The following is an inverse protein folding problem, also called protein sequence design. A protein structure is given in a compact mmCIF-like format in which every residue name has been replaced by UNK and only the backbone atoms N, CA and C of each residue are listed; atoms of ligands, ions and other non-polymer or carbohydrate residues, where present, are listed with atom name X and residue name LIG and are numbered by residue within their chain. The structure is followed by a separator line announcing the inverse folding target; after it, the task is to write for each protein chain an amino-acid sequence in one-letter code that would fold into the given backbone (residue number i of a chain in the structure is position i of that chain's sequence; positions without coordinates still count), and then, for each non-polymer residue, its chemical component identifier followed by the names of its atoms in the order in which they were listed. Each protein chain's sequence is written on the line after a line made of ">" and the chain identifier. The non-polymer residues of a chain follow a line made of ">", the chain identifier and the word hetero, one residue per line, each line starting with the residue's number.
data_IF_324274298678
#
_entry.id   IF_324274298678
#
_cell.length_a   1.000
_cell.length_b   1.000
_cell.length_c   1.000
_cell.angle_alpha   90.00
_cell.angle_beta   90.00
_cell.angle_gamma   90.00
#
_symmetry.space_group_name_H-M   'P 1'
#
loop_
_entity.id
_entity.type
_entity.pdbx_description
1 polymer ?
#
# COMPACT_ATOMS: atom_id res chain seq x y z
N UNK A 1 9.65 29.44 3.19
CA UNK A 1 8.58 28.64 3.46
C UNK A 1 9.27 27.72 4.41
N UNK A 2 8.39 26.58 5.14
CA UNK A 2 8.84 25.74 6.21
C UNK A 2 9.16 25.58 7.53
N UNK A 3 8.47 25.85 8.00
CA UNK A 3 8.02 25.71 9.42
C UNK A 3 7.43 24.19 9.65
N UNK A 4 6.49 24.04 9.18
CA UNK A 4 5.82 22.89 9.17
C UNK A 4 6.66 21.18 9.34
N UNK A 5 7.46 21.20 7.97
CA UNK A 5 7.92 20.26 7.42
C UNK A 5 9.27 19.59 8.95
N UNK A 6 9.72 20.68 9.19
CA UNK A 6 10.86 20.44 10.40
C UNK A 6 10.24 19.51 11.72
N UNK A 7 8.84 20.22 12.18
CA UNK A 7 8.38 20.25 13.19
C UNK A 7 7.56 18.78 12.76
N UNK A 8 7.19 18.16 11.83
CA UNK A 8 6.68 16.86 11.32
C UNK A 8 8.17 15.61 11.54
N UNK A 9 9.41 16.24 10.80
CA UNK A 9 10.50 15.05 11.30
C UNK A 9 10.46 15.20 12.55
N UNK A 10 10.43 16.19 13.14
CA UNK A 10 11.22 15.97 14.34
C UNK A 10 10.22 15.27 15.44
N UNK A 11 8.90 15.46 14.86
CA UNK A 11 7.91 14.56 15.65
C UNK A 11 8.33 12.99 15.49
N UNK A 12 8.49 12.91 14.25
CA UNK A 12 8.77 11.29 13.94
C UNK A 12 10.01 10.69 14.26
N UNK A 13 11.47 11.41 14.16
CA UNK A 13 12.48 11.21 15.14
C UNK A 13 12.12 11.02 16.62
N UNK A 14 10.98 12.08 17.42
CA UNK A 14 11.06 11.69 18.96
C UNK A 14 9.86 10.23 18.72
N UNK A 15 8.86 9.79 18.20
CA UNK A 15 8.23 8.60 17.95
C UNK A 15 9.23 7.67 17.88
N UNK A 16 10.23 7.60 17.17
CA UNK A 16 10.55 6.77 17.02
C UNK A 16 12.46 6.46 17.99
N UNK A 17 12.69 7.33 18.33
CA UNK A 17 13.13 7.30 19.97
C UNK A 17 12.62 6.76 20.41
N UNK A 18 11.29 6.73 21.26
CA UNK A 18 9.97 6.59 22.10
C UNK A 18 10.12 5.23 22.00
N UNK A 19 9.73 4.75 20.77
CA UNK A 19 9.27 3.28 20.32
C UNK A 19 9.42 1.83 21.15
N UNK A 20 10.64 1.91 21.68
CA UNK A 20 11.37 0.97 22.31
C UNK A 20 11.74 1.01 23.88
N UNK A 21 11.20 2.48 23.91
CA UNK A 21 11.51 2.50 25.37
C UNK A 21 9.68 2.07 26.11
N UNK A 22 9.89 1.06 27.08
CA UNK A 22 9.01 0.48 28.33
C UNK A 22 9.61 0.66 29.48
N UNK A 23 8.36 1.11 30.45
CA UNK A 23 8.28 1.79 31.54
C UNK A 23 7.44 2.11 32.37
N UNK A 24 6.97 2.60 33.75
CA UNK A 24 6.03 3.14 33.93
C UNK A 24 6.23 4.53 34.02
N UNK A 25 5.33 5.71 34.08
CA UNK A 25 4.98 6.66 33.47
C UNK A 25 6.29 7.52 33.89
N UNK A 26 7.04 8.47 32.53
CA UNK A 26 6.13 9.24 31.97
C UNK A 26 6.06 8.50 30.43
N UNK A 27 6.64 7.92 30.28
CA UNK A 27 7.00 6.88 28.80
C UNK A 27 6.01 6.82 27.75
N UNK A 28 5.12 6.06 28.05
CA UNK A 28 3.81 5.61 28.00
C UNK A 28 2.99 6.70 27.41
N UNK A 29 2.84 8.16 28.33
CA UNK A 29 2.17 9.16 28.30
C UNK A 29 2.85 10.10 27.13
N UNK A 30 4.26 10.00 26.77
CA UNK A 30 5.12 10.67 25.32
C UNK A 30 4.52 10.19 24.47
N UNK A 31 4.89 8.74 24.10
CA UNK A 31 4.32 7.99 23.21
C UNK A 31 3.01 8.42 22.53
N UNK A 32 1.74 8.02 23.55
CA UNK A 32 0.20 9.30 23.57
C UNK A 32 0.68 10.43 22.55
N UNK A 33 1.37 11.05 23.42
CA UNK A 33 1.29 12.60 22.67
C UNK A 33 1.86 12.86 21.76
N UNK A 34 3.07 12.10 21.05
CA UNK A 34 3.33 12.22 20.06
C UNK A 34 2.64 11.43 18.67
N UNK A 35 1.96 10.66 19.21
CA UNK A 35 0.95 10.00 18.26
C UNK A 35 -0.41 10.82 17.92
N UNK A 36 -0.60 11.38 19.15
CA UNK A 36 -2.00 12.46 18.79
C UNK A 36 -1.48 13.71 17.91
N UNK A 37 -0.31 14.17 18.34
CA UNK A 37 0.29 14.93 17.45
C UNK A 37 0.28 14.53 15.95
N UNK A 38 1.12 13.64 15.84
CA UNK A 38 1.38 13.42 14.45
C UNK A 38 0.35 13.24 13.92
N UNK A 39 -0.82 12.37 14.32
CA UNK A 39 -2.43 12.77 13.65
C UNK A 39 -3.30 13.57 13.12
N UNK A 40 -2.34 14.78 13.56
CA UNK A 40 -3.27 15.80 13.13
C UNK A 40 -2.53 16.64 12.18
N UNK A 41 -1.25 16.19 12.00
CA UNK A 41 -0.76 16.60 10.74
C UNK A 41 -1.12 16.41 9.63
N UNK A 42 -0.70 17.79 8.44
CA UNK A 42 -0.76 16.43 6.71
C UNK A 42 0.36 16.56 6.64
N UNK A 43 1.04 15.12 5.42
CA UNK A 43 1.87 14.67 5.21
C UNK A 43 2.10 15.59 3.85
N UNK A 44 3.28 15.71 3.34
CA UNK A 44 3.90 16.11 2.15
C UNK A 44 4.55 15.61 0.94
N UNK A 45 4.58 14.17 1.66
CA UNK A 45 5.92 13.48 0.79
C UNK A 45 5.46 11.79 1.55
N UNK A 46 5.45 11.01 0.34
CA UNK A 46 5.33 9.72 0.67
C UNK A 46 6.70 9.08 1.59
N UNK A 47 7.44 9.30 1.60
CA UNK A 47 8.60 8.95 2.84
C UNK A 47 8.48 8.89 4.23
N UNK A 48 7.76 10.28 4.53
CA UNK A 48 7.63 10.25 5.82
C UNK A 48 5.84 9.63 5.89
N UNK A 49 5.27 9.53 5.05
CA UNK A 49 4.15 8.55 5.50
C UNK A 49 4.38 7.22 6.01
N UNK A 50 5.53 7.14 5.26
CA UNK A 50 5.64 5.50 5.37
C UNK A 50 6.35 5.40 6.74
N UNK A 51 7.53 6.39 6.46
CA UNK A 51 7.86 6.05 8.63
C UNK A 51 7.10 6.25 8.67
N UNK A 52 6.15 7.02 8.77
CA UNK A 52 5.07 7.05 10.02
C UNK A 52 4.27 5.83 9.52
N UNK A 53 3.82 5.03 9.09
CA UNK A 53 3.30 3.86 9.45
C UNK A 53 3.89 2.71 9.86
N UNK A 54 5.03 2.80 9.30
CA UNK A 54 6.12 1.34 9.77
C UNK A 54 6.17 1.60 11.62
N UNK A 55 6.37 3.15 11.84
CA UNK A 55 6.33 3.30 13.32
C UNK A 55 4.48 2.89 14.66
N UNK A 56 3.67 2.87 13.09
CA UNK A 56 2.27 2.42 14.22
C UNK A 56 2.20 0.85 13.86
N UNK A 57 2.78 0.43 13.25
CA UNK A 57 2.68 -0.71 13.20
C UNK A 57 2.99 -1.58 14.29
N UNK A 58 4.81 -0.74 14.46
CA UNK A 58 5.67 -1.34 15.67
C UNK A 58 4.98 -1.39 17.07
N UNK A 59 3.89 0.27 17.17
CA UNK A 59 3.51 0.45 18.26
C UNK A 59 2.22 -0.54 18.65
N UNK A 60 1.37 -1.00 17.28
CA UNK A 60 0.56 -2.21 17.77
C UNK A 60 1.27 -3.29 17.66
N UNK A 61 1.80 -3.97 17.18
CA UNK A 61 2.64 -5.18 17.87
C UNK A 61 3.44 -5.23 19.05
N UNK A 62 4.06 -3.93 19.77
CA UNK A 62 4.75 -3.68 20.92
C UNK A 62 4.28 -2.60 21.80
N UNK A 63 3.07 -2.64 22.14
CA UNK A 63 2.24 -1.46 22.66
C UNK A 63 3.12 -1.17 24.07
N UNK A 64 3.64 0.32 24.52
CA UNK A 64 4.04 0.67 25.78
C UNK A 64 2.45 0.19 26.93
N UNK A 65 1.57 0.69 26.16
CA UNK A 65 0.60 0.69 27.15
C UNK A 65 -0.91 0.32 26.09
N UNK A 66 -2.18 -0.27 26.78
CA UNK A 66 -3.46 -0.64 25.54
C UNK A 66 -3.67 0.96 25.03
N UNK A 67 -3.59 2.07 25.62
CA UNK A 67 -3.65 3.04 25.24
C UNK A 67 -3.15 3.75 23.97
N UNK A 68 -1.89 3.28 23.92
CA UNK A 68 -0.66 3.60 22.98
C UNK A 68 -1.56 2.74 21.48
N UNK A 69 -1.67 1.67 21.95
CA UNK A 69 -2.07 0.05 20.71
C UNK A 69 -3.32 0.86 19.85
N UNK A 70 -4.52 1.42 21.02
CA UNK A 70 -5.46 1.83 20.28
C UNK A 70 -5.58 2.70 19.39
N UNK A 71 -4.41 3.41 20.17
CA UNK A 71 -3.90 5.18 19.17
C UNK A 71 -3.68 4.77 17.85
N UNK A 72 -2.71 3.78 17.67
CA UNK A 72 -1.81 3.45 16.62
C UNK A 72 -2.92 2.95 15.84
N UNK A 73 -3.47 1.77 16.27
CA UNK A 73 -4.68 0.78 15.29
C UNK A 73 -5.59 1.84 15.19
N UNK A 74 -6.07 2.91 15.62
CA UNK A 74 -6.69 3.78 14.81
C UNK A 74 -6.61 4.63 14.07
N UNK A 75 -5.07 5.25 14.15
CA UNK A 75 -4.59 6.07 13.09
C UNK A 75 -4.18 5.27 12.01
N UNK A 76 -4.03 3.88 11.94
CA UNK A 76 -3.60 3.30 10.16
C UNK A 76 -4.85 2.93 10.15
N UNK A 77 -6.35 3.02 10.84
CA UNK A 77 -7.66 3.42 9.64
C UNK A 77 -7.92 4.14 9.10
N UNK A 78 -6.81 5.34 9.25
CA UNK A 78 -6.68 6.96 8.56
C UNK A 78 -5.86 6.54 6.92
N UNK A 79 -5.20 5.91 7.18
CA UNK A 79 -4.32 5.43 5.94
C UNK A 79 -4.86 6.10 4.32
N UNK A 80 -5.73 5.06 3.64
CA UNK A 80 -6.35 5.74 2.77
C UNK A 80 -6.43 7.20 2.37
N UNK A 81 -6.91 8.02 3.55
CA UNK A 81 -7.17 9.04 3.29
C UNK A 81 -5.87 9.80 3.15
N UNK A 82 -4.84 9.45 3.89
CA UNK A 82 -3.80 10.13 3.84
C UNK A 82 -2.76 9.89 2.16
N UNK A 83 -3.12 8.72 2.15
CA UNK A 83 -2.39 8.60 0.38
C UNK A 83 -3.52 9.07 -0.69
N UNK A 84 -4.75 9.21 -0.67
CA UNK A 84 -5.65 10.08 -1.08
C UNK A 84 -4.81 11.61 -0.99
N UNK A 85 -4.68 11.87 0.31
CA UNK A 85 -4.51 13.49 0.39
C UNK A 85 -3.17 13.79 -0.71
N UNK A 86 -2.14 13.02 -0.49
CA UNK A 86 -0.91 12.80 -1.58
C UNK A 86 -0.96 12.83 -3.01
N UNK A 87 -2.11 12.28 -2.99
CA UNK A 87 -2.34 12.03 -4.27
C UNK A 87 -3.47 13.05 -4.99
N UNK A 88 -4.04 13.43 -4.51
CA UNK A 88 -4.75 14.78 -5.00
C UNK A 88 -4.14 16.37 -4.31
N UNK A 89 -2.71 16.04 -4.37
CA UNK A 89 -1.68 17.40 -3.68
C UNK A 89 -0.63 17.34 -4.95
N UNK A 90 -0.58 16.23 -6.07
CA UNK A 90 0.16 15.93 -6.96
C UNK A 90 1.50 15.19 -6.34
N UNK A 91 1.64 15.09 -4.95
CA UNK A 91 2.95 14.40 -4.55
C UNK A 91 3.51 13.36 -5.25
N UNK A 92 4.72 12.88 -5.00
CA UNK A 92 5.41 11.94 -5.64
C UNK A 92 5.29 10.83 -4.74
N UNK A 93 4.44 9.78 -5.25
CA UNK A 93 3.54 8.46 -4.66
C UNK A 93 5.44 7.36 -5.26
N UNK A 94 5.98 7.42 -6.14
CA UNK A 94 7.11 6.19 -6.14
C UNK A 94 7.39 5.51 -5.51
N UNK A 95 7.41 5.73 -3.88
CA UNK A 95 7.94 5.17 -2.69
C UNK A 95 7.46 4.28 -2.24
N UNK A 96 6.04 4.51 -2.28
CA UNK A 96 4.37 3.43 -2.22
C UNK A 96 4.46 2.56 -3.40
N UNK A 97 5.12 2.50 -3.97
CA UNK A 97 4.82 1.13 -4.99
C UNK A 97 6.06 0.18 -4.67
N UNK A 98 6.91 0.53 -4.21
CA UNK A 98 7.98 0.02 -3.73
C UNK A 98 7.43 -1.63 -2.72
N UNK A 99 8.00 -2.91 -3.28
CA UNK A 99 7.26 -4.23 -2.34
C UNK A 99 7.80 -4.24 -1.38
N UNK A 100 8.63 -3.85 -0.52
CA UNK A 100 8.83 -3.56 0.81
C UNK A 100 7.81 -2.55 1.89
N UNK A 101 7.70 -2.26 1.19
CA UNK A 101 6.28 -1.08 1.59
C UNK A 101 4.80 -1.20 1.29
N UNK A 102 4.49 -2.68 0.56
CA UNK A 102 3.12 -2.98 0.31
C UNK A 102 2.09 -3.23 1.57
N UNK A 103 1.15 -2.93 1.44
CA UNK A 103 0.00 -3.49 2.50
C UNK A 103 -0.44 -2.20 3.29
N UNK A 104 0.22 -0.66 2.78
CA UNK A 104 -0.38 0.37 3.15
C UNK A 104 -1.79 0.59 2.59
N UNK A 105 -2.68 0.89 3.36
CA UNK A 105 -4.28 1.26 2.79
C UNK A 105 -4.39 2.27 1.85
N UNK A 106 -4.59 2.58 0.87
CA UNK A 106 -4.83 2.98 0.10
C UNK A 106 -3.46 2.83 -1.88
N UNK A 107 -3.42 1.81 -1.35
CA UNK A 107 -2.09 1.21 -2.30
C UNK A 107 -2.87 0.15 -2.75
N UNK A 108 -2.23 -0.45 -4.13
CA UNK A 108 -2.47 -1.52 -4.59
C UNK A 108 -1.57 -2.47 -4.31
N UNK A 109 -1.90 -3.89 -4.31
CA UNK A 109 -0.81 -5.28 -4.06
C UNK A 109 -0.67 -5.68 -5.48
N UNK A 110 0.23 -5.57 -6.44
CA UNK A 110 0.28 -6.79 -7.40
C UNK A 110 1.51 -7.41 -7.36
N UNK A 111 1.51 -9.17 -7.38
CA UNK A 111 2.00 -10.13 -7.25
C UNK A 111 1.20 -11.44 -8.18
N UNK A 112 1.97 -12.63 -8.59
CA UNK A 112 1.62 -13.28 -9.25
C UNK A 112 0.63 -14.60 -8.04
N UNK A 113 -0.83 -14.12 -7.70
CA UNK A 113 -1.77 -15.33 -6.79
C UNK A 113 -1.98 -16.47 -7.84
N UNK A 114 -1.68 -16.94 -6.75
CA UNK A 114 -2.50 -19.10 -7.01
C UNK A 114 -3.91 -18.65 -7.79
N UNK A 115 -4.50 -19.51 -8.71
CA UNK A 115 -6.22 -19.33 -8.49
C UNK A 115 -6.76 -19.64 -7.70
N UNK A 116 -6.76 -20.55 -6.90
CA UNK A 116 -7.74 -20.78 -5.41
C UNK A 116 -7.40 -19.18 -4.70
N UNK A 117 -6.67 -18.44 -4.27
CA UNK A 117 -5.81 -17.30 -3.86
C UNK A 117 -7.27 -16.13 -5.14
N UNK A 118 -7.03 -16.41 -6.06
CA UNK A 118 -7.50 -15.35 -6.88
C UNK A 118 -9.27 -15.74 -6.67
N UNK A 119 -9.37 -17.01 -6.89
CA UNK A 119 -11.09 -16.86 -7.35
C UNK A 119 -11.72 -16.93 -5.70
N UNK A 120 -11.05 -16.53 -4.40
CA UNK A 120 -10.97 -16.32 -3.15
C UNK A 120 -11.59 -14.96 -2.83
N UNK A 121 -10.52 -14.46 -3.51
CA UNK A 121 -10.57 -12.62 -3.61
C UNK A 121 -11.52 -12.20 -4.68
N UNK A 122 -12.03 -12.76 -5.67
CA UNK A 122 -13.12 -12.38 -6.42
C UNK A 122 -14.13 -12.62 -6.02
N UNK A 123 -14.27 -13.88 -4.92
CA UNK A 123 -15.36 -13.62 -4.29
C UNK A 123 -15.64 -13.11 -3.60
N UNK A 124 -14.83 -12.19 -2.47
CA UNK A 124 -14.90 -11.78 -1.31
C UNK A 124 -14.69 -10.07 -1.74
N UNK A 125 -14.28 -9.87 -2.54
CA UNK A 125 -13.78 -8.58 -2.79
C UNK A 125 -14.05 -8.08 -4.52
N UNK A 126 -15.14 -8.17 -4.84
CA UNK A 126 -14.85 -8.62 -6.34
C UNK A 126 -14.54 -6.89 -7.28
N UNK A 127 -15.02 -6.08 -6.04
CA UNK A 127 -14.83 -4.62 -7.16
C UNK A 127 -13.23 -3.68 -6.85
N UNK A 128 -12.42 -4.82 -6.03
CA UNK A 128 -11.14 -4.21 -5.11
C UNK A 128 -9.66 -5.29 -6.20
N UNK A 129 -9.80 -6.13 -7.38
CA UNK A 129 -9.55 -7.15 -7.89
C UNK A 129 -9.07 -6.60 -9.35
N UNK A 130 -7.93 -6.39 -9.83
CA UNK A 130 -7.66 -6.17 -11.19
C UNK A 130 -6.37 -6.42 -11.79
N UNK A 131 -6.98 -7.41 -13.15
CA UNK A 131 -5.93 -8.51 -13.82
C UNK A 131 -4.73 -7.50 -14.58
N UNK A 132 -3.56 -7.67 -13.77
CA UNK A 132 -2.01 -6.74 -14.54
C UNK A 132 -1.82 -7.69 -15.72
N UNK A 133 -2.68 -7.46 -17.15
CA UNK A 133 -2.32 -8.18 -18.52
C UNK A 133 -1.25 -7.77 -18.72
N UNK A 134 -0.67 -6.81 -18.95
CA UNK A 134 0.56 -5.96 -19.24
C UNK A 134 2.03 -6.49 -18.73
N UNK A 135 1.77 -7.45 -17.39
CA UNK A 135 3.08 -7.42 -16.49
C UNK A 135 3.14 -9.23 -17.37
N UNK A 136 1.93 -9.68 -18.18
CA UNK A 136 2.33 -11.02 -18.70
C UNK A 136 2.94 -10.99 -20.07
N UNK A 137 4.11 -11.02 -19.85
CA UNK A 137 5.06 -11.18 -21.31
C UNK A 137 4.76 -12.28 -22.17
N UNK A 138 3.91 -13.32 -21.68
CA UNK A 138 3.62 -14.80 -22.67
C UNK A 138 2.51 -14.90 -23.36
N UNK A 139 1.75 -13.62 -23.88
CA UNK A 139 0.69 -13.65 -24.22
C UNK A 139 -0.04 -14.81 -25.54
N UNK A 140 1.15 -15.40 -26.02
CA UNK A 140 1.17 -16.61 -27.00
C UNK A 140 0.41 -18.01 -26.03
N UNK A 141 1.02 -17.73 -24.90
CA UNK A 141 0.38 -19.27 -24.26
C UNK A 141 -1.16 -19.27 -23.87
N UNK A 142 -1.76 -17.87 -23.71
CA UNK A 142 -3.26 -17.54 -23.63
C UNK A 142 -4.02 -17.71 -24.63
N UNK A 143 -3.25 -17.42 -25.61
CA UNK A 143 -4.05 -17.34 -27.16
C UNK A 143 -4.42 -18.83 -27.87
N UNK A 144 -3.80 -19.78 -26.89
CA UNK A 144 -3.99 -21.60 -27.24
C UNK A 144 -5.57 -22.08 -26.74
N UNK A 145 -5.88 -21.43 -25.33
CA UNK A 145 -6.79 -21.45 -24.37
C UNK A 145 -7.68 -20.57 -24.65
N UNK A 146 -7.87 -19.01 -24.72
CA UNK A 146 -8.87 -18.30 -24.96
C UNK A 146 -10.09 -18.63 -25.73
N UNK A 147 -9.88 -19.29 -26.95
CA UNK A 147 -11.61 -19.81 -27.71
C UNK A 147 -12.21 -20.43 -26.72
N UNK A 148 -11.95 -21.02 -25.62
CA UNK A 148 -12.84 -22.31 -25.02
C UNK A 148 -13.67 -21.81 -23.60
N UNK A 149 -12.79 -20.02 -23.21
CA UNK A 149 -13.52 -19.34 -22.42
C UNK A 149 -13.92 -17.90 -22.65
N UNK A 150 -13.91 -16.97 -23.64
CA UNK A 150 -14.49 -16.18 -24.84
C UNK A 150 -14.86 -16.67 -26.25
N UNK A 151 -16.11 -17.28 -26.26
CA UNK A 151 -16.36 -17.67 -27.51
C UNK A 151 -16.37 -16.81 -28.66
N UNK A 152 -16.77 -15.15 -28.15
CA UNK A 152 -16.91 -14.04 -29.47
C UNK A 152 -15.24 -13.70 -29.41
N UNK A 153 -14.34 -14.29 -29.15
CA UNK A 153 -13.19 -14.21 -29.47
C UNK A 153 -12.59 -15.26 -31.28
N UNK A 154 -13.37 -16.27 -30.84
CA UNK A 154 -12.89 -17.25 -32.02
C UNK A 154 -12.92 -16.14 -33.69
N UNK A 155 -13.30 -15.28 -33.61
CA UNK A 155 -13.71 -14.56 -34.95
C UNK A 155 -12.05 -13.69 -34.77
N UNK A 156 -11.89 -13.21 -34.25
CA UNK A 156 -10.82 -12.59 -34.12
C UNK A 156 -9.28 -13.35 -34.28
N UNK A 157 -9.12 -14.21 -33.67
CA UNK A 157 -8.35 -15.04 -34.00
C UNK A 157 -7.47 -15.72 -35.43
N UNK A 158 -8.84 -15.56 -36.20
CA UNK A 158 -8.68 -15.91 -37.74
C UNK A 158 -7.57 -14.93 -38.61
N UNK A 159 -6.95 -13.78 -37.86
CA UNK A 159 -6.42 -12.41 -38.48
C UNK A 159 -5.30 -12.98 -38.60
N UNK A 160 -4.98 -13.71 -39.47
CA UNK A 160 -3.26 -14.19 -39.96
C UNK A 160 -2.38 -13.87 -38.73
N UNK A 161 -1.86 -15.25 -38.78
CA UNK A 161 -0.15 -15.40 -38.29
C UNK A 161 0.56 -14.75 -39.30
N UNK A 162 1.22 -14.19 -39.64
CA UNK A 162 2.46 -13.42 -40.65
C UNK A 162 2.95 -14.89 -40.69
N UNK A 163 2.66 -15.38 -41.86
CA UNK A 163 3.83 -16.61 -42.41
C UNK A 163 5.12 -15.76 -43.36
N UNK A 164 6.23 -15.66 -43.23
CA UNK A 164 6.97 -15.13 -43.44
C UNK A 164 7.71 -15.72 -45.17
N UNK A 165 7.62 -14.90 -46.01
CA UNK A 165 7.81 -15.07 -47.10
C UNK A 165 9.22 -15.62 -47.40
N UNK A 166 9.66 -17.17 -47.66
CA UNK A 166 10.61 -17.65 -47.83
C UNK A 166 11.05 -17.40 -49.64
N UNK A 167 11.78 -16.04 -49.40
CA UNK A 167 12.51 -16.28 -51.19
C UNK A 167 14.45 -17.14 -50.88
#
# INVERSE_FOLDING_TARGET
>A
MKPASNTLNRLLDQLDDLKSRFGSPPQPIAVQTVLSRLSRLNFKDAEALIRFHELLLFISAYPQSARARHLAESILKSFSKRVDALRAAEADLSSLESPEVSGIAGTSVSDTFTFPIVRWLAKRHPSRITLDWEWFEDENRLSETWPRFMPLLEEDAFVEANVPYAG
#
